data_IF_794665548079
#
_entry.id   IF_794665548079
#
_cell.length_a   1.000
_cell.length_b   1.000
_cell.length_c   1.000
_cell.angle_alpha   90.00
_cell.angle_beta   90.00
_cell.angle_gamma   90.00
#
_symmetry.space_group_name_H-M   'P 1'
#
loop_
_entity.id
_entity.type
_entity.pdbx_description
1 polymer ?
#
# COMPACT_ATOMS: atom_id res chain seq x y z
N UNK A 1 -17.15 -32.42 -6.32
CA UNK A 1 -17.00 -30.80 -5.55
C UNK A 1 -16.16 -30.49 -4.61
N UNK A 2 -15.28 -30.00 -5.33
CA UNK A 2 -13.94 -29.54 -4.26
C UNK A 2 -14.10 -27.95 -4.00
N UNK A 3 -14.85 -27.65 -3.23
CA UNK A 3 -14.82 -26.13 -2.78
C UNK A 3 -13.66 -25.81 -2.16
N UNK A 4 -12.86 -25.05 -2.62
CA UNK A 4 -11.75 -24.60 -2.64
C UNK A 4 -11.57 -23.63 -1.18
N UNK A 5 -11.38 -24.22 0.03
CA UNK A 5 -11.81 -23.26 1.83
C UNK A 5 -11.40 -21.66 1.08
N UNK A 6 -9.65 -21.85 0.32
CA UNK A 6 -8.85 -20.81 -0.21
C UNK A 6 -9.97 -19.84 -1.07
N UNK A 7 -10.37 -20.17 -1.86
CA UNK A 7 -11.32 -19.17 -2.87
C UNK A 7 -12.64 -18.27 -1.93
N UNK A 8 -13.15 -18.75 -0.76
CA UNK A 8 -14.04 -18.44 -0.16
C UNK A 8 -13.49 -17.39 0.72
N UNK A 9 -12.37 -17.58 1.28
CA UNK A 9 -12.01 -16.47 2.33
C UNK A 9 -11.36 -15.16 1.61
N UNK A 10 -11.10 -15.10 0.55
CA UNK A 10 -10.52 -13.99 -0.75
C UNK A 10 -11.80 -13.30 -1.07
N UNK A 11 -13.09 -13.24 -0.66
CA UNK A 11 -13.88 -12.52 -1.84
C UNK A 11 -14.66 -11.87 -0.53
N UNK A 12 -14.88 -12.61 0.50
CA UNK A 12 -15.81 -11.92 2.22
C UNK A 12 -14.41 -10.50 2.52
N UNK A 13 -13.19 -10.60 2.41
CA UNK A 13 -12.77 -9.61 2.59
C UNK A 13 -12.39 -8.43 1.62
N UNK A 14 -12.43 -9.08 0.72
CA UNK A 14 -12.47 -7.88 -0.86
C UNK A 14 -13.98 -7.21 -0.14
N UNK A 15 -14.51 -7.74 -0.03
CA UNK A 15 -16.21 -7.31 0.18
C UNK A 15 -16.00 -5.94 1.63
N UNK A 16 -15.16 -5.96 2.32
CA UNK A 16 -14.83 -5.52 3.24
C UNK A 16 -14.13 -4.63 3.20
N UNK A 17 -13.17 -4.32 1.44
CA UNK A 17 -12.68 -3.55 1.56
C UNK A 17 -13.23 -2.10 1.53
N UNK A 18 -12.83 -0.46 2.48
CA UNK A 18 -13.86 0.95 2.09
C UNK A 18 -12.94 1.07 1.18
N UNK A 19 -13.41 2.50 0.87
CA UNK A 19 -11.77 3.19 -0.20
C UNK A 19 -10.92 4.16 0.67
N UNK A 20 -10.95 3.95 1.96
CA UNK A 20 -10.05 4.82 2.91
C UNK A 20 -9.10 3.41 2.87
N UNK A 21 -9.33 2.29 2.77
CA UNK A 21 -8.07 1.52 3.03
C UNK A 21 -7.30 1.01 1.51
N UNK A 22 -7.88 1.77 0.44
CA UNK A 22 -7.18 2.15 -0.78
C UNK A 22 -6.17 3.04 -1.14
N UNK A 23 -6.86 4.24 -0.38
CA UNK A 23 -6.37 5.56 -0.18
C UNK A 23 -5.53 5.50 0.97
N UNK A 24 -5.34 4.79 1.66
CA UNK A 24 -4.26 4.08 3.03
C UNK A 24 -2.85 3.30 2.12
N UNK A 25 -3.04 2.63 1.09
CA UNK A 25 -2.57 1.95 -0.03
C UNK A 25 -1.40 2.81 -0.62
N UNK A 26 -2.21 3.58 -1.43
CA UNK A 26 -1.92 4.48 -2.32
C UNK A 26 -0.93 5.48 -1.59
N UNK A 27 -1.04 5.87 -0.36
CA UNK A 27 -0.39 6.35 0.69
C UNK A 27 0.83 5.44 0.71
N UNK A 28 0.42 4.83 1.10
CA UNK A 28 1.97 3.69 1.77
C UNK A 28 3.03 3.71 0.57
N UNK A 29 2.30 2.95 -0.49
CA UNK A 29 3.18 3.11 -2.26
C UNK A 29 3.86 4.10 -2.40
N UNK A 30 3.19 5.68 -1.65
CA UNK A 30 3.98 6.68 -2.52
C UNK A 30 5.34 6.68 -0.84
N UNK A 31 4.92 6.27 -0.12
CA UNK A 31 6.00 6.50 0.87
C UNK A 31 7.37 5.44 0.35
N UNK A 32 6.57 4.00 -0.02
CA UNK A 32 7.40 3.29 -0.39
C UNK A 32 8.41 3.46 -1.19
N UNK A 33 7.89 4.62 -2.67
CA UNK A 33 8.50 4.75 -3.78
C UNK A 33 9.27 5.90 -3.02
N UNK A 34 9.08 7.12 -2.64
CA UNK A 34 9.61 8.01 -2.14
C UNK A 34 9.49 8.68 -0.67
N UNK A 35 10.34 7.88 0.00
CA UNK A 35 10.39 8.31 1.73
C UNK A 35 10.25 9.89 2.25
N UNK A 36 10.65 10.24 1.31
CA UNK A 36 10.69 11.81 1.73
C UNK A 36 10.24 13.15 1.22
N UNK A 37 8.92 12.23 0.44
CA UNK A 37 7.83 13.07 -0.15
C UNK A 37 8.13 14.11 -0.83
N UNK A 38 9.04 14.19 -1.58
CA UNK A 38 10.10 15.08 -2.65
C UNK A 38 10.92 16.35 -1.94
N UNK A 39 11.23 15.91 -0.97
CA UNK A 39 12.07 16.46 0.09
C UNK A 39 13.56 16.46 -0.47
N UNK A 40 14.22 17.31 -0.98
CA UNK A 40 15.60 17.60 -1.29
C UNK A 40 16.78 17.15 -0.30
N UNK A 41 17.49 16.16 -0.60
CA UNK A 41 18.38 16.35 0.53
C UNK A 41 18.23 15.39 1.73
N UNK A 42 17.28 14.94 1.70
CA UNK A 42 16.92 13.71 3.10
C UNK A 42 17.47 12.68 2.42
N UNK A 43 18.31 11.20 2.71
CA UNK A 43 17.89 10.17 2.73
C UNK A 43 17.43 9.67 3.84
N UNK A 44 16.61 9.18 3.38
CA UNK A 44 15.92 7.89 4.55
C UNK A 44 15.89 6.51 4.43
N UNK A 45 17.27 5.58 4.82
CA UNK A 45 17.00 4.26 4.09
C UNK A 45 16.00 3.30 5.45
N UNK A 46 14.88 2.93 4.87
CA UNK A 46 13.92 2.42 5.45
C UNK A 46 14.11 1.27 5.19
N UNK A 47 14.31 -0.44 6.41
CA UNK A 47 13.85 -1.20 5.96
C UNK A 47 12.48 -1.50 6.11
N UNK A 48 11.59 -1.70 4.82
CA UNK A 48 10.60 -2.15 5.11
C UNK A 48 10.47 -3.53 5.30
N UNK A 49 10.84 -4.46 5.65
CA UNK A 49 11.02 -5.60 5.64
C UNK A 49 10.68 -6.32 6.90
N UNK A 50 11.77 -5.35 8.10
CA UNK A 50 11.55 -5.06 9.28
C UNK A 50 10.29 -4.54 9.78
N UNK A 51 9.66 -3.67 9.14
CA UNK A 51 8.50 -3.61 9.02
C UNK A 51 7.16 -3.98 8.71
N UNK A 52 7.44 -5.31 7.79
CA UNK A 52 6.36 -5.89 7.71
C UNK A 52 5.89 -6.08 6.02
N UNK A 53 6.54 -5.25 5.21
CA UNK A 53 6.51 -5.42 3.67
C UNK A 53 7.31 -5.81 3.04
N UNK A 54 7.23 -7.32 2.36
CA UNK A 54 7.85 -8.37 1.98
C UNK A 54 8.32 -7.64 1.09
N UNK A 55 9.57 -8.16 0.70
CA UNK A 55 10.31 -7.94 -0.98
C UNK A 55 9.23 -8.08 -2.50
N UNK A 56 8.47 -8.63 -2.35
CA UNK A 56 7.73 -9.02 -3.26
C UNK A 56 6.91 -8.37 -3.67
N UNK A 57 6.13 -7.76 -2.56
CA UNK A 57 5.15 -6.68 -2.44
C UNK A 57 5.47 -5.39 -2.76
N UNK A 58 7.04 -5.38 -2.24
CA UNK A 58 7.81 -3.48 -1.91
C UNK A 58 7.55 -3.20 -3.63
N UNK A 59 8.56 -4.32 -4.32
CA UNK A 59 8.58 -3.97 -5.95
C UNK A 59 7.15 -3.58 -6.71
N UNK A 60 6.79 -4.70 -6.89
CA UNK A 60 5.34 -4.31 -6.91
C UNK A 60 4.40 -2.48 -6.86
N UNK A 61 4.29 -2.65 -4.90
CA UNK A 61 4.18 -1.14 -4.13
C UNK A 61 5.15 0.29 -4.55
N UNK A 62 5.82 -0.31 -5.38
CA UNK A 62 7.18 0.84 -5.57
C UNK A 62 6.76 1.14 -6.71
N UNK A 63 6.54 0.47 -7.92
CA UNK A 63 5.99 0.74 -9.14
C UNK A 63 4.32 2.07 -8.80
N UNK A 64 3.34 0.95 -8.34
CA UNK A 64 2.36 1.95 -7.75
C UNK A 64 2.40 3.28 -7.24
N UNK A 65 3.67 3.64 -6.54
CA UNK A 65 3.51 4.92 -5.87
C UNK A 65 4.62 5.69 -6.81
N UNK A 66 5.05 5.04 -8.01
CA UNK A 66 5.87 6.00 -8.41
C UNK A 66 4.67 6.63 -9.38
N UNK A 67 4.01 5.68 -9.88
CA UNK A 67 2.36 6.17 -11.26
C UNK A 67 1.83 6.93 -10.57
N UNK A 68 1.77 6.78 -9.21
CA UNK A 68 0.68 8.08 -8.70
C UNK A 68 1.17 8.91 -7.33
N UNK A 69 2.60 9.24 -7.89
CA UNK A 69 3.31 9.95 -6.96
C UNK A 69 2.71 11.44 -6.61
N UNK A 70 2.29 11.64 -7.48
CA UNK A 70 1.58 13.69 -7.17
C UNK A 70 -0.21 12.62 -7.30
N UNK A 71 -0.66 12.00 -7.34
CA UNK A 71 -1.90 11.57 -7.27
C UNK A 71 -2.51 11.78 -6.12
N UNK A 72 -3.72 12.49 -5.74
CA UNK A 72 -4.87 12.09 -4.88
C UNK A 72 -5.42 10.74 -4.70
N UNK A 73 -5.02 10.35 -3.49
CA UNK A 73 -5.32 9.25 -2.77
C UNK A 73 -7.11 8.53 -3.41
N UNK A 74 -7.52 9.40 -3.72
CA UNK A 74 -8.69 8.90 -4.66
C UNK A 74 -9.25 8.57 -5.38
N UNK A 75 -8.30 7.72 -5.98
CA UNK A 75 -8.11 6.75 -7.03
C UNK A 75 -9.63 5.93 -6.85
N UNK A 76 -9.71 5.23 -8.51
CA UNK A 76 -10.73 4.67 -8.39
C UNK A 76 -10.07 3.00 -7.65
N UNK A 77 -11.07 2.07 -6.66
CA UNK A 77 -10.66 0.97 -6.05
C UNK A 77 -10.18 -0.15 -6.54
N UNK A 78 -11.11 -0.21 -8.24
CA UNK A 78 -10.96 -1.18 -9.19
C UNK A 78 -9.82 -1.04 -9.80
N UNK A 79 -9.58 0.46 -10.10
CA UNK A 79 -7.83 0.38 -10.96
C UNK A 79 -6.72 0.10 -10.06
N UNK A 80 -7.09 0.83 -8.89
CA UNK A 80 -5.36 -0.06 -8.08
C UNK A 80 -5.90 -1.53 -7.48
N UNK A 81 -7.14 -2.31 -7.35
CA UNK A 81 -7.11 -3.47 -7.47
C UNK A 81 -6.44 -3.99 -8.28
N UNK A 82 -6.57 -4.11 -9.54
CA UNK A 82 -6.26 -4.14 -11.20
C UNK A 82 -4.64 -4.29 -11.01
N UNK A 83 -4.01 -3.25 -10.44
CA UNK A 83 -2.33 -3.01 -10.44
C UNK A 83 -1.41 -4.10 -9.74
N UNK A 84 -2.31 -4.53 -8.69
CA UNK A 84 -1.96 -5.31 -7.16
C UNK A 84 -1.12 -6.53 -7.90
N UNK A 85 -0.24 -7.19 -8.01
CA UNK A 85 -0.19 -8.34 -7.91
C UNK A 85 -0.91 -9.81 -7.37
N UNK A 86 -1.09 -11.01 -7.26
CA UNK A 86 -2.05 -11.54 -6.41
C UNK A 86 -1.20 -11.67 -4.94
N UNK A 87 -0.24 -11.56 -4.87
CA UNK A 87 0.77 -11.25 -2.98
C UNK A 87 0.48 -10.08 -2.62
N UNK A 88 0.78 -9.10 -3.68
CA UNK A 88 0.16 -7.82 -2.92
C UNK A 88 -1.64 -7.65 -2.65
N UNK A 89 -2.30 -8.50 -2.94
CA UNK A 89 -3.92 -8.10 -2.46
C UNK A 89 -3.97 -9.18 -1.59
N UNK A 90 -3.49 -10.01 -1.11
CA UNK A 90 -3.16 -10.87 0.16
C UNK A 90 -2.50 -9.95 1.49
N UNK A 91 -1.63 -9.40 0.73
CA UNK A 91 -1.08 -8.83 1.60
C UNK A 91 -1.87 -7.42 2.52
N UNK A 92 -2.44 -6.71 1.06
CA UNK A 92 -3.15 -5.66 1.50
C UNK A 92 -4.39 -5.97 2.26
N UNK A 93 -5.19 -7.30 2.11
CA UNK A 93 -6.41 -7.25 2.81
C UNK A 93 -5.84 -7.87 4.31
N UNK A 94 -4.70 -8.40 4.21
CA UNK A 94 -4.05 -8.36 5.73
C UNK A 94 -3.82 -7.49 7.07
N UNK A 95 -3.82 -6.66 5.95
CA UNK A 95 -2.54 -5.35 6.88
C UNK A 95 -3.75 -4.07 6.70
N UNK A 96 -4.23 -4.13 5.66
CA UNK A 96 -5.82 -2.86 5.20
C UNK A 96 -5.80 -2.07 6.51
N UNK A 97 -6.20 -2.41 7.58
CA UNK A 97 -6.03 -1.52 9.01
C UNK A 97 -5.58 -1.02 9.64
N UNK A 98 -4.08 -1.02 9.42
CA UNK A 98 -2.72 -0.87 10.02
C UNK A 98 -1.79 0.03 8.74
N UNK A 99 -2.36 0.18 7.77
CA UNK A 99 -1.71 0.73 6.52
C UNK A 99 -1.23 1.91 7.13
N UNK A 100 -2.21 3.26 8.03
CA UNK A 100 -1.96 4.87 8.48
C UNK A 100 -0.72 4.70 9.47
N UNK A 101 -0.39 3.46 9.79
CA UNK A 101 0.66 3.89 10.65
C UNK A 101 1.88 4.17 10.28
N UNK A 102 2.62 3.33 8.66
CA UNK A 102 3.39 3.72 7.69
C UNK A 102 3.55 5.61 7.80
N UNK A 103 2.56 6.71 7.68
CA UNK A 103 3.08 7.69 8.21
C UNK A 103 3.27 8.64 9.24
N UNK A 104 3.05 7.68 10.25
CA UNK A 104 3.27 8.18 11.74
C UNK A 104 5.09 8.01 11.58
N UNK A 105 5.54 6.49 10.58
CA UNK A 105 7.12 6.59 10.49
C UNK A 105 7.98 7.85 10.45
N UNK A 106 7.24 8.64 9.12
CA UNK A 106 8.00 9.51 8.67
C UNK A 106 7.44 10.53 9.51
N UNK A 107 8.41 11.84 9.36
CA UNK A 107 8.23 13.02 10.13
C UNK A 107 6.71 13.65 9.96
N UNK A 108 6.45 14.41 10.52
CA UNK A 108 5.22 15.25 9.71
C UNK A 108 6.21 16.22 8.72
N UNK A 109 5.58 16.43 7.68
CA UNK A 109 6.17 17.50 6.95
C UNK A 109 5.49 18.76 7.52
N UNK A 110 6.02 19.62 8.67
CA UNK A 110 5.21 20.84 9.21
C UNK A 110 5.53 21.56 8.13
N UNK A 111 4.53 21.70 7.17
CA UNK A 111 3.75 23.08 6.80
C UNK A 111 3.94 24.02 7.40
N UNK A 112 5.27 24.96 7.41
CA UNK A 112 5.80 26.12 8.12
C UNK A 112 5.22 27.01 6.92
#
# INVERSE_FOLDING_TARGET
>A
MSQDPQKSIKLEEIISLKPQHFADLIRTAQLIFDPCSGTVGRRVNIDWEDLGVPRSILDNLREIGQEYQYASPHISPEEIWSRLTTESRIWFVENKDNLWRFEEIFPAIDED
#
